data_IF_136773924319
#
_entry.id   IF_136773924319
#
_cell.length_a   1.000
_cell.length_b   1.000
_cell.length_c   1.000
_cell.angle_alpha   90.00
_cell.angle_beta   90.00
_cell.angle_gamma   90.00
#
_symmetry.space_group_name_H-M   'P 1'
#
loop_
_entity.id
_entity.type
_entity.pdbx_description
1 polymer ?
#
# COMPACT_ATOMS: atom_id res chain seq x y z
N UNK A 1 24.11 -7.03 3.23
CA UNK A 1 23.15 -8.00 3.79
C UNK A 1 21.65 -8.35 2.81
N UNK A 2 21.83 -9.52 2.84
CA UNK A 2 20.55 -9.65 1.41
C UNK A 2 18.93 -9.26 2.58
N UNK A 3 18.17 -8.55 2.12
CA UNK A 3 16.59 -8.66 2.92
C UNK A 3 16.52 -9.06 3.72
N UNK A 4 16.54 -10.44 3.56
CA UNK A 4 16.08 -11.70 4.62
C UNK A 4 17.18 -12.15 5.76
N UNK A 5 18.13 -11.51 5.83
CA UNK A 5 19.48 -11.27 6.92
C UNK A 5 18.63 -10.17 7.39
N UNK A 6 18.35 -8.96 6.77
CA UNK A 6 17.83 -7.52 7.86
C UNK A 6 16.70 -7.74 8.26
N UNK A 7 15.58 -8.46 7.51
CA UNK A 7 14.67 -9.14 8.25
C UNK A 7 14.52 -10.15 9.46
N UNK A 8 15.42 -10.91 9.90
CA UNK A 8 15.93 -12.20 10.31
C UNK A 8 16.68 -11.31 11.72
N UNK A 9 17.88 -10.05 11.29
CA UNK A 9 17.89 -9.19 12.24
C UNK A 9 16.96 -8.45 13.33
N UNK A 10 16.10 -7.56 12.43
CA UNK A 10 15.01 -6.75 13.07
C UNK A 10 14.22 -8.02 13.65
N UNK A 11 13.44 -8.98 13.44
CA UNK A 11 12.88 -9.79 14.08
C UNK A 11 13.61 -10.22 15.18
N UNK A 12 14.84 -11.16 15.30
CA UNK A 12 15.47 -11.25 16.54
C UNK A 12 15.51 -10.11 17.63
N UNK A 13 14.64 -8.70 17.18
CA UNK A 13 14.46 -8.56 18.73
C UNK A 13 13.12 -8.87 19.58
N UNK A 14 12.76 -9.65 18.92
CA UNK A 14 11.07 -10.77 19.64
C UNK A 14 11.77 -11.79 20.41
N UNK A 15 13.50 -11.94 19.99
CA UNK A 15 13.70 -13.16 21.36
C UNK A 15 14.01 -12.17 22.24
N UNK A 16 13.98 -10.76 22.80
CA UNK A 16 14.65 -10.03 23.46
C UNK A 16 13.49 -9.39 24.50
N UNK A 17 11.79 -9.80 23.99
CA UNK A 17 10.86 -8.82 24.23
C UNK A 17 10.13 -10.09 24.48
N UNK A 18 10.49 -11.33 24.18
CA UNK A 18 9.53 -12.50 24.30
C UNK A 18 8.87 -12.84 25.55
N UNK A 19 8.95 -12.38 26.52
CA UNK A 19 9.20 -12.93 27.67
C UNK A 19 8.15 -12.02 28.53
N UNK A 20 7.49 -10.60 27.84
CA UNK A 20 7.46 -9.19 28.45
C UNK A 20 6.50 -9.24 27.36
N UNK A 21 6.30 -9.29 26.35
CA UNK A 21 5.71 -8.92 25.12
C UNK A 21 4.70 -10.21 24.80
N UNK A 22 3.52 -10.29 24.98
CA UNK A 22 2.70 -11.45 23.79
C UNK A 22 2.88 -11.63 22.31
N UNK A 23 3.35 -12.30 21.61
CA UNK A 23 3.48 -12.68 19.93
C UNK A 23 2.75 -11.35 19.52
N UNK A 24 1.70 -11.19 19.61
CA UNK A 24 0.68 -10.11 18.53
C UNK A 24 0.98 -8.79 18.98
N UNK A 25 1.99 -8.51 20.17
CA UNK A 25 2.11 -7.39 20.30
C UNK A 25 3.47 -7.24 20.12
N UNK A 26 4.86 -7.73 19.12
CA UNK A 26 6.26 -7.88 18.26
C UNK A 26 6.14 -6.78 17.34
N UNK A 27 4.58 -6.62 16.89
CA UNK A 27 4.57 -5.34 15.56
C UNK A 27 4.61 -4.10 16.65
N UNK A 28 4.35 -4.15 17.50
CA UNK A 28 4.21 -2.37 18.24
C UNK A 28 5.73 -1.97 19.12
N UNK A 29 6.26 -3.19 18.85
CA UNK A 29 7.69 -2.55 19.02
C UNK A 29 8.85 -2.39 17.51
N UNK A 30 8.31 -3.28 16.91
CA UNK A 30 9.45 -3.80 15.66
C UNK A 30 9.14 -3.00 14.54
N UNK A 31 7.85 -2.79 14.16
CA UNK A 31 7.34 -1.67 12.89
C UNK A 31 8.07 -0.26 13.68
N UNK A 32 7.23 0.69 14.67
CA UNK A 32 7.82 1.39 14.81
C UNK A 32 9.38 2.08 14.70
N UNK A 33 10.12 1.15 15.86
CA UNK A 33 11.56 1.66 15.66
C UNK A 33 12.37 0.82 14.69
N UNK A 34 11.34 -0.08 13.14
CA UNK A 34 12.22 -0.18 11.71
C UNK A 34 11.74 1.37 11.36
N UNK A 35 10.63 2.06 11.31
CA UNK A 35 10.65 3.03 10.26
C UNK A 35 11.59 4.39 11.26
N UNK A 36 11.50 4.89 12.21
CA UNK A 36 12.45 5.69 13.02
C UNK A 36 13.86 5.70 12.62
N UNK A 37 14.71 4.47 12.48
CA UNK A 37 16.00 3.65 12.43
C UNK A 37 16.06 4.26 10.97
N UNK A 38 15.08 4.08 10.00
CA UNK A 38 15.22 4.07 8.60
C UNK A 38 15.04 5.71 8.34
N UNK A 39 14.44 6.72 9.39
CA UNK A 39 14.14 8.05 9.18
C UNK A 39 15.67 8.77 10.09
N UNK A 40 16.21 8.10 11.25
CA UNK A 40 17.47 8.50 11.48
C UNK A 40 18.61 8.48 10.49
N UNK A 41 18.67 7.10 10.05
CA UNK A 41 19.33 6.93 8.84
C UNK A 41 19.88 8.13 7.54
N UNK A 42 18.45 8.47 7.22
CA UNK A 42 18.60 9.22 5.86
C UNK A 42 18.50 10.62 6.26
N UNK A 43 17.89 10.93 7.52
CA UNK A 43 18.46 12.28 8.00
C UNK A 43 20.56 12.86 9.14
N UNK A 44 20.81 11.74 8.73
CA UNK A 44 22.48 11.36 9.68
C UNK A 44 23.20 12.96 8.84
N UNK A 45 23.25 12.61 7.71
CA UNK A 45 24.04 13.70 6.79
C UNK A 45 23.70 14.74 6.90
N UNK A 46 21.86 15.42 7.09
CA UNK A 46 21.76 16.61 6.79
C UNK A 46 21.34 17.27 8.17
N UNK A 47 21.63 16.30 9.19
CA UNK A 47 21.27 16.41 10.45
C UNK A 47 21.50 17.75 10.94
N UNK A 48 23.20 17.98 11.29
CA UNK A 48 23.83 19.31 11.82
C UNK A 48 23.06 20.84 10.73
N UNK A 49 23.17 20.14 9.41
CA UNK A 49 22.79 21.55 8.86
C UNK A 49 20.88 22.09 9.24
N UNK A 50 20.64 20.89 9.62
CA UNK A 50 19.05 21.08 9.90
C UNK A 50 19.35 21.73 11.53
N UNK A 51 19.85 21.58 12.07
CA UNK A 51 20.54 21.99 13.92
C UNK A 51 20.75 23.05 14.01
N UNK A 52 21.90 24.07 12.80
CA UNK A 52 22.20 25.15 12.63
C UNK A 52 21.31 25.99 11.92
N UNK A 53 20.40 25.44 11.14
CA UNK A 53 19.47 26.10 10.58
C UNK A 53 18.35 26.92 11.46
N UNK A 54 18.21 25.60 12.48
CA UNK A 54 17.12 26.08 12.96
C UNK A 54 17.49 26.88 14.61
N UNK A 55 18.58 26.63 14.73
CA UNK A 55 19.50 27.54 15.92
C UNK A 55 19.47 29.18 14.89
N UNK A 56 19.55 29.09 13.60
CA UNK A 56 19.66 31.01 12.85
C UNK A 56 18.60 31.34 13.27
N UNK A 57 17.46 30.41 12.44
CA UNK A 57 16.32 31.08 12.32
C UNK A 57 15.01 31.35 13.25
N UNK A 58 15.26 30.44 14.26
CA UNK A 58 14.50 30.38 15.22
C UNK A 58 14.20 31.85 16.20
N UNK A 59 13.32 32.15 16.22
CA UNK A 59 12.85 33.49 16.84
C UNK A 59 12.80 34.89 16.05
N UNK A 60 12.80 34.51 14.44
CA UNK A 60 13.30 35.08 13.34
C UNK A 60 12.35 35.47 12.52
N UNK A 61 11.80 33.52 12.17
CA UNK A 61 10.75 33.46 11.41
C UNK A 61 9.28 32.94 12.27
N UNK A 62 8.25 33.11 11.58
CA UNK A 62 6.95 32.41 11.96
C UNK A 62 7.17 31.16 11.68
N UNK A 63 7.62 31.00 10.27
CA UNK A 63 7.07 29.90 9.78
C UNK A 63 8.82 29.40 9.40
N UNK A 64 9.79 28.44 9.94
CA UNK A 64 10.50 27.70 9.54
C UNK A 64 10.49 26.59 8.70
N UNK A 65 9.37 26.00 8.60
CA UNK A 65 9.38 24.57 8.15
C UNK A 65 9.74 24.82 6.86
N UNK A 66 10.02 25.21 5.33
CA UNK A 66 9.87 25.34 4.51
C UNK A 66 11.42 25.55 4.50
N UNK A 67 12.58 26.05 5.50
CA UNK A 67 13.72 26.46 5.58
C UNK A 67 14.38 25.33 6.14
N UNK A 68 13.90 24.44 7.15
CA UNK A 68 14.41 23.42 7.49
C UNK A 68 13.85 21.66 6.42
N UNK A 69 12.67 21.71 5.53
CA UNK A 69 13.08 20.91 4.67
C UNK A 69 14.08 20.88 3.36
N UNK A 70 14.07 22.38 3.15
CA UNK A 70 15.10 22.30 2.49
C UNK A 70 16.38 22.20 2.70
N UNK A 71 16.89 22.20 3.93
CA UNK A 71 17.61 22.09 4.86
C UNK A 71 18.32 20.58 5.00
N UNK A 72 17.31 19.90 5.55
CA UNK A 72 17.18 18.40 5.27
C UNK A 72 17.44 17.45 3.52
N UNK A 73 17.17 18.31 2.87
CA UNK A 73 16.71 17.58 1.48
C UNK A 73 15.76 16.43 1.47
N UNK A 74 14.53 16.89 2.56
CA UNK A 74 13.30 15.90 2.42
C UNK A 74 12.01 16.24 2.57
N UNK A 75 11.04 16.29 2.47
CA UNK A 75 9.86 16.90 2.61
C UNK A 75 9.52 16.51 3.95
N UNK A 76 10.84 16.28 5.48
CA UNK A 76 10.27 16.32 6.40
C UNK A 76 11.92 16.73 7.37
N UNK A 77 11.85 17.02 8.71
CA UNK A 77 13.08 17.33 9.23
C UNK A 77 12.93 16.85 10.87
N UNK A 78 13.79 17.19 11.74
CA UNK A 78 14.44 16.87 12.46
C UNK A 78 15.37 17.19 13.97
N UNK A 79 14.43 18.78 14.47
CA UNK A 79 15.23 19.39 15.26
C UNK A 79 15.62 19.06 16.84
N UNK A 80 15.37 17.69 17.02
CA UNK A 80 16.01 17.08 17.98
C UNK A 80 17.34 17.15 18.41
N UNK A 81 17.71 17.31 19.13
CA UNK A 81 19.47 17.04 19.41
C UNK A 81 19.64 15.52 19.39
N UNK A 82 19.60 14.46 19.59
CA UNK A 82 19.15 13.39 20.26
C UNK A 82 19.10 13.44 18.88
N UNK A 83 20.13 11.60 18.17
CA UNK A 83 20.05 10.76 17.35
C UNK A 83 20.44 9.05 18.05
N UNK A 84 20.19 8.41 17.06
CA UNK A 84 20.39 6.95 17.82
C UNK A 84 21.84 6.81 18.91
N UNK A 85 23.23 6.90 18.56
CA UNK A 85 23.72 7.19 19.17
C UNK A 85 24.01 8.38 20.26
N UNK A 86 23.63 9.07 20.21
CA UNK A 86 23.64 10.27 21.57
C UNK A 86 22.20 10.03 22.86
N UNK A 87 21.01 9.09 22.10
CA UNK A 87 19.89 8.11 22.81
C UNK A 87 20.62 7.15 23.73
N UNK A 88 21.40 6.57 23.31
CA UNK A 88 22.52 5.40 24.18
C UNK A 88 23.47 5.98 25.10
N UNK A 89 23.98 7.19 24.53
CA UNK A 89 24.60 7.71 25.39
C UNK A 89 24.42 8.30 26.76
N UNK A 90 22.87 8.13 27.09
CA UNK A 90 22.26 8.83 28.14
C UNK A 90 21.55 8.17 28.51
N UNK A 91 21.18 6.67 29.13
CA UNK A 91 20.88 5.23 28.94
C UNK A 91 19.79 5.59 29.93
N UNK A 92 20.11 6.41 31.32
CA UNK A 92 19.33 6.72 32.50
C UNK A 92 18.25 7.23 31.77
N UNK A 93 17.85 8.67 30.67
CA UNK A 93 17.19 9.13 30.10
C UNK A 93 16.64 8.44 29.11
N UNK A 94 16.74 7.55 29.21
CA UNK A 94 16.88 7.15 27.29
C UNK A 94 15.13 7.28 26.67
N UNK A 95 14.08 6.70 28.07
CA UNK A 95 12.74 7.03 27.20
C UNK A 95 12.50 8.49 27.25
N UNK A 96 12.67 9.32 28.08
CA UNK A 96 12.43 10.58 28.10
C UNK A 96 13.34 11.13 26.72
N UNK A 97 14.31 11.27 26.37
CA UNK A 97 15.30 11.42 25.22
C UNK A 97 14.59 11.09 24.06
N UNK A 98 14.16 9.41 23.99
CA UNK A 98 13.63 9.09 23.16
C UNK A 98 12.06 10.08 22.37
N UNK A 99 11.37 10.36 23.18
CA UNK A 99 9.80 10.85 23.46
C UNK A 99 10.61 12.53 23.14
N UNK A 100 11.56 12.76 23.46
CA UNK A 100 12.04 14.67 22.60
C UNK A 100 12.95 14.11 21.27
N UNK A 101 13.33 12.86 21.10
CA UNK A 101 13.62 12.11 19.44
C UNK A 101 12.48 12.81 18.60
N UNK A 102 11.55 11.90 19.11
CA UNK A 102 10.16 11.58 18.08
C UNK A 102 9.17 13.13 18.14
N UNK A 103 9.28 13.87 19.68
CA UNK A 103 8.72 15.01 19.24
C UNK A 103 9.77 16.36 18.72
N UNK A 104 10.59 15.95 18.10
CA UNK A 104 11.74 16.83 17.24
C UNK A 104 11.43 16.55 16.01
N UNK A 105 10.72 15.85 15.57
CA UNK A 105 9.86 15.55 14.33
C UNK A 105 9.13 16.67 14.04
N UNK A 106 8.88 16.90 12.39
CA UNK A 106 8.23 17.80 11.91
C UNK A 106 7.03 17.70 11.82
N UNK A 107 5.66 18.48 11.92
CA UNK A 107 4.66 17.83 11.92
C UNK A 107 4.19 16.88 11.52
N UNK A 108 4.17 16.76 9.75
CA UNK A 108 3.82 15.77 9.09
C UNK A 108 4.27 14.22 9.24
N UNK A 109 5.91 14.39 9.78
CA UNK A 109 6.49 13.12 10.02
C UNK A 109 5.76 12.69 11.27
N UNK A 110 5.60 13.51 12.42
CA UNK A 110 5.31 13.45 14.01
C UNK A 110 3.76 12.34 13.73
N UNK A 111 3.08 13.26 12.94
CA UNK A 111 1.73 12.20 12.26
C UNK A 111 1.52 11.07 12.17
N UNK A 112 2.69 10.59 11.67
CA UNK A 112 3.30 9.64 11.06
C UNK A 112 3.85 8.40 11.82
N UNK A 113 4.61 9.04 12.92
CA UNK A 113 4.47 8.46 14.04
C UNK A 113 3.98 8.31 15.02
N UNK A 114 2.90 9.22 15.29
CA UNK A 114 2.00 8.63 16.21
C UNK A 114 1.34 7.70 15.71
N UNK A 115 0.70 7.47 14.46
CA UNK A 115 -0.28 6.20 14.17
C UNK A 115 0.28 4.80 14.73
N UNK A 116 1.92 4.82 15.04
CA UNK A 116 2.30 3.49 15.79
C UNK A 116 1.37 3.49 17.11
N UNK A 117 1.18 4.48 18.01
CA UNK A 117 0.63 4.64 19.61
C UNK A 117 2.26 4.42 20.39
N UNK A 118 3.35 4.58 19.88
CA UNK A 118 4.79 4.07 20.60
C UNK A 118 4.91 4.70 21.70
N UNK A 119 4.52 5.42 22.26
CA UNK A 119 4.81 6.17 23.88
C UNK A 119 4.06 4.93 24.61
N UNK A 120 3.36 4.32 24.41
CA UNK A 120 3.24 3.16 25.47
C UNK A 120 3.96 1.82 25.88
N UNK A 121 3.99 1.46 24.16
CA UNK A 121 5.34 0.74 23.72
C UNK A 121 6.73 1.06 24.93
N UNK A 122 7.09 2.84 24.74
CA UNK A 122 8.30 3.37 25.22
C UNK A 122 8.20 2.72 26.86
N UNK A 123 7.10 3.26 27.23
CA UNK A 123 7.14 2.92 28.64
C UNK A 123 7.20 1.41 29.78
N UNK A 124 6.55 0.64 28.79
CA UNK A 124 6.26 -0.54 29.18
C UNK A 124 8.03 -1.47 28.54
N UNK A 125 9.05 -0.79 27.96
CA UNK A 125 9.70 -1.10 27.64
C UNK A 125 10.83 -0.48 28.14
N UNK A 126 10.54 0.39 28.82
CA UNK A 126 11.79 1.11 29.57
C UNK A 126 11.37 0.45 31.31
N UNK A 127 10.16 0.01 31.64
CA UNK A 127 10.17 -0.64 33.23
C UNK A 127 10.42 -1.73 32.95
N UNK A 128 10.63 -2.62 32.25
CA UNK A 128 11.29 -3.93 31.92
C UNK A 128 12.54 -3.87 31.91
N UNK A 129 13.15 -2.56 31.84
CA UNK A 129 14.55 -2.74 31.41
C UNK A 129 15.38 -3.00 30.19
N UNK A 130 14.11 -3.15 29.23
CA UNK A 130 14.66 -3.68 27.94
C UNK A 130 14.95 -2.32 27.01
N UNK A 131 14.57 -1.35 26.74
CA UNK A 131 14.36 -0.14 25.70
C UNK A 131 16.29 -0.07 25.11
N UNK A 132 17.12 0.04 26.50
CA UNK A 132 18.48 -0.01 25.93
C UNK A 132 19.20 -1.07 24.74
N UNK A 133 18.65 -2.42 25.30
CA UNK A 133 18.74 -3.40 24.54
C UNK A 133 18.55 -3.27 23.11
N UNK A 134 16.92 -3.01 22.93
CA UNK A 134 16.32 -3.16 21.58
C UNK A 134 16.36 -1.80 20.98
N UNK A 135 16.91 -0.42 20.98
CA UNK A 135 17.62 0.46 20.67
C UNK A 135 18.77 0.09 20.43
N UNK A 136 19.99 -0.56 21.00
CA UNK A 136 21.45 -0.78 20.89
C UNK A 136 21.00 -2.01 19.47
N UNK A 137 20.59 -2.53 19.76
CA UNK A 137 19.86 -3.73 18.26
C UNK A 137 19.83 -2.85 17.05
N UNK A 138 18.54 -1.97 16.98
CA UNK A 138 18.33 -1.01 15.58
C UNK A 138 19.27 0.14 15.81
N UNK A 139 19.77 0.43 16.18
CA UNK A 139 21.26 1.53 15.88
C UNK A 139 22.31 0.81 14.98
N UNK A 140 22.67 -0.67 15.58
CA UNK A 140 23.13 -1.11 14.21
C UNK A 140 22.65 -1.96 13.18
N UNK A 141 21.75 -1.73 12.86
CA UNK A 141 20.96 -1.67 11.77
C UNK A 141 21.08 -0.44 10.75
N UNK A 142 22.19 -0.34 9.51
CA UNK A 142 22.13 0.60 8.48
C UNK A 142 20.62 0.11 7.50
N UNK A 143 19.95 1.13 7.80
CA UNK A 143 18.83 1.69 6.81
C UNK A 143 19.21 2.74 6.29
N UNK A 144 20.19 3.14 5.30
CA UNK A 144 20.20 4.21 4.84
C UNK A 144 19.83 3.47 3.29
N UNK A 145 19.31 4.68 2.00
CA UNK A 145 18.92 4.30 0.70
C UNK A 145 20.07 3.81 0.14
N UNK A 146 20.75 3.89 0.28
CA UNK A 146 22.57 3.88 -0.21
C UNK A 146 23.03 2.48 -0.03
N UNK A 147 22.28 1.64 0.94
CA UNK A 147 22.75 -0.03 1.71
C UNK A 147 21.01 -0.60 1.34
N UNK A 148 19.80 0.24 1.58
CA UNK A 148 18.99 -0.73 1.56
C UNK A 148 18.32 0.03 0.82
N UNK A 149 18.06 0.16 -0.76
CA UNK A 149 17.60 0.82 -1.96
C UNK A 149 15.83 1.06 -1.25
N UNK A 150 14.73 1.85 -1.57
CA UNK A 150 13.35 1.35 -1.13
C UNK A 150 12.32 0.67 -1.75
N UNK A 151 12.79 -0.05 -2.46
CA UNK A 151 12.17 -1.28 -3.20
C UNK A 151 12.16 -2.26 -2.34
N UNK A 152 13.75 -2.58 -1.82
CA UNK A 152 14.16 -3.46 -1.16
C UNK A 152 13.77 -3.01 0.90
N UNK A 153 13.46 -1.74 0.88
CA UNK A 153 12.94 -1.61 1.75
C UNK A 153 11.67 -1.75 2.26
N UNK A 154 10.79 -1.78 1.18
CA UNK A 154 9.26 -2.21 0.83
C UNK A 154 9.16 -4.05 1.17
N UNK A 155 9.90 -4.18 0.27
CA UNK A 155 10.04 -5.90 0.91
C UNK A 155 10.35 -6.34 2.33
N UNK A 156 11.48 -5.39 3.32
CA UNK A 156 11.23 -5.88 4.79
C UNK A 156 10.52 -5.63 5.41
N UNK A 157 9.48 -4.22 5.11
CA UNK A 157 7.97 -3.90 5.42
C UNK A 157 6.98 -4.95 5.41
N UNK A 158 6.68 -5.52 4.30
CA UNK A 158 5.91 -6.45 3.83
C UNK A 158 6.62 -8.27 4.28
N UNK A 159 7.26 -8.42 4.65
CA UNK A 159 8.08 -9.87 5.40
C UNK A 159 7.59 -9.59 6.30
N UNK A 160 8.51 -8.10 7.59
CA UNK A 160 7.88 -8.33 8.79
C UNK A 160 6.72 -8.23 9.39
N UNK A 161 5.45 -7.58 8.48
CA UNK A 161 3.87 -7.36 8.26
C UNK A 161 3.54 -8.86 8.03
N UNK A 162 4.16 -9.80 7.23
CA UNK A 162 3.84 -11.38 7.00
C UNK A 162 4.21 -11.94 8.22
N UNK A 163 5.35 -11.61 8.50
CA UNK A 163 5.55 -12.47 9.79
C UNK A 163 4.77 -12.17 11.80
N UNK A 164 4.33 -11.10 11.62
CA UNK A 164 3.30 -10.66 12.75
C UNK A 164 2.01 -11.46 12.38
N UNK A 165 1.59 -11.48 11.09
CA UNK A 165 -0.03 -12.01 10.65
C UNK A 165 -0.10 -13.68 11.17
N UNK A 166 1.71 -14.12 10.58
CA UNK A 166 1.62 -15.81 11.11
C UNK A 166 1.96 -15.65 12.44
N UNK A 167 2.56 -14.93 13.44
CA UNK A 167 2.60 -15.23 14.30
C UNK A 167 0.88 -15.28 15.39
N UNK A 168 0.26 -14.84 14.88
CA UNK A 168 -1.57 -14.14 15.42
C UNK A 168 -2.11 -15.51 15.07
N UNK A 169 -1.73 -16.28 13.77
CA UNK A 169 -2.84 -17.51 13.25
C UNK A 169 -3.99 -16.38 12.37
N UNK A 170 -3.48 -15.13 11.60
CA UNK A 170 -4.48 -14.65 11.07
C UNK A 170 -4.30 -15.27 9.64
N UNK A 171 -5.17 -15.25 8.76
CA UNK A 171 -4.72 -15.75 7.12
C UNK A 171 -3.71 -15.09 6.27
N UNK A 172 -2.65 -15.28 5.97
CA UNK A 172 -1.29 -14.30 5.60
C UNK A 172 -2.20 -14.35 4.28
N UNK A 173 -2.79 -14.51 3.59
CA UNK A 173 -3.37 -14.59 2.36
C UNK A 173 -4.42 -12.87 2.18
N UNK A 174 -4.66 -12.74 3.30
CA UNK A 174 -6.02 -11.89 3.88
C UNK A 174 -5.49 -10.34 3.43
N UNK A 175 -3.74 -10.02 3.85
CA UNK A 175 -3.46 -8.96 4.47
C UNK A 175 -2.11 -8.12 3.21
N UNK A 176 -1.85 -8.90 2.44
CA UNK A 176 -0.65 -8.92 1.51
C UNK A 176 -1.12 -9.37 0.04
N UNK A 177 -0.57 -8.43 -1.15
CA UNK A 177 -0.44 -9.10 -2.39
C UNK A 177 1.27 -9.42 -2.71
N UNK A 178 1.39 -10.87 -3.10
CA UNK A 178 2.87 -10.90 -4.06
C UNK A 178 3.08 -9.87 -5.05
N UNK A 179 4.21 -9.41 -4.78
CA UNK A 179 5.00 -9.06 -5.56
C UNK A 179 4.37 -8.85 -6.96
N UNK A 180 4.95 -10.23 -7.55
CA UNK A 180 4.39 -10.61 -8.53
C UNK A 180 3.16 -10.73 -9.41
N UNK A 181 2.16 -10.27 -8.51
CA UNK A 181 0.68 -10.39 -8.84
C UNK A 181 0.80 -9.00 -8.78
N UNK A 182 0.88 -8.01 -8.22
CA UNK A 182 1.06 -6.63 -8.19
C UNK A 182 1.61 -6.12 -9.86
N UNK A 183 2.83 -6.47 -10.00
CA UNK A 183 3.45 -6.59 -11.50
C UNK A 183 2.26 -6.99 -12.19
N UNK A 184 1.70 -8.16 -12.35
CA UNK A 184 0.81 -8.04 -13.31
C UNK A 184 -0.61 -7.84 -13.60
N UNK A 185 -0.86 -7.22 -12.00
CA UNK A 185 -1.80 -6.10 -12.25
C UNK A 185 -1.89 -5.26 -12.97
N UNK A 186 -0.40 -4.18 -12.46
CA UNK A 186 0.09 -2.75 -13.78
C UNK A 186 0.02 -3.10 -14.90
N UNK A 187 0.80 -4.17 -15.44
CA UNK A 187 0.65 -4.50 -16.83
C UNK A 187 -0.78 -4.87 -17.48
N UNK A 188 -1.63 -5.23 -16.61
CA UNK A 188 -3.29 -5.28 -17.07
C UNK A 188 -4.10 -3.96 -17.11
N UNK A 189 -3.55 -3.48 -15.96
CA UNK A 189 -4.33 -1.80 -15.34
C UNK A 189 -3.62 -1.02 -16.84
N UNK A 190 -2.35 -0.89 -17.76
CA UNK A 190 -2.12 -0.09 -18.72
C UNK A 190 -1.81 -0.56 -19.62
N UNK A 191 -2.44 -2.28 -20.03
CA UNK A 191 -2.64 -2.84 -21.48
C UNK A 191 -3.39 -1.99 -22.43
N UNK A 192 -2.62 -1.81 -23.26
CA UNK A 192 -3.35 -1.18 -24.32
C UNK A 192 -3.79 0.29 -24.20
N UNK A 193 -3.00 1.52 -23.35
CA UNK A 193 -2.48 2.57 -23.30
C UNK A 193 -1.31 3.03 -23.42
N UNK A 194 -0.19 1.90 -23.65
CA UNK A 194 0.86 2.62 -24.13
C UNK A 194 1.15 3.76 -25.54
N UNK A 195 0.38 4.26 -25.87
CA UNK A 195 0.11 4.84 -26.83
C UNK A 195 -0.33 6.49 -25.96
N UNK A 196 -1.24 6.59 -24.97
CA UNK A 196 -1.20 7.37 -24.27
C UNK A 196 -0.30 7.75 -23.32
N UNK A 197 0.19 6.87 -22.64
CA UNK A 197 1.19 6.91 -22.01
C UNK A 197 2.39 8.05 -22.57
N UNK A 198 3.28 7.32 -23.68
CA UNK A 198 3.94 7.88 -24.31
C UNK A 198 3.75 9.44 -24.90
N UNK A 199 2.81 9.96 -24.76
CA UNK A 199 2.70 11.41 -24.80
C UNK A 199 3.29 12.16 -24.14
N UNK A 200 3.61 13.59 -24.80
CA UNK A 200 4.66 14.35 -24.14
C UNK A 200 3.85 14.95 -22.93
N UNK A 201 4.70 15.39 -22.24
CA UNK A 201 3.93 16.38 -20.78
C UNK A 201 2.30 16.13 -20.30
N UNK A 202 2.32 14.76 -20.17
CA UNK A 202 1.45 13.48 -19.47
C UNK A 202 1.38 13.88 -18.30
N UNK A 203 0.18 14.11 -17.77
CA UNK A 203 -0.30 13.98 -16.13
C UNK A 203 -1.42 13.00 -16.07
N UNK A 204 -0.86 12.08 -15.10
CA UNK A 204 -1.65 11.07 -14.58
C UNK A 204 -1.67 10.53 -13.54
N UNK A 205 -3.05 10.14 -12.92
CA UNK A 205 -3.74 10.30 -11.39
C UNK A 205 -3.92 8.52 -10.90
N UNK A 206 -3.00 7.76 -10.42
CA UNK A 206 -3.30 6.25 -9.86
C UNK A 206 -3.96 6.39 -7.97
N UNK A 207 -4.86 5.55 -7.90
CA UNK A 207 -5.49 5.64 -6.89
C UNK A 207 -5.95 4.24 -6.43
N UNK A 208 -5.18 3.73 -5.01
CA UNK A 208 -5.59 2.47 -4.31
C UNK A 208 -6.01 3.12 -3.15
N UNK A 209 -7.91 2.80 -2.61
CA UNK A 209 -8.52 2.88 -1.35
C UNK A 209 -8.32 2.10 -0.62
N UNK A 210 -7.15 1.33 -0.57
CA UNK A 210 -6.82 0.65 0.42
C UNK A 210 -5.80 -0.28 0.21
N UNK A 211 -4.50 1.17 0.45
CA UNK A 211 -3.43 0.88 -0.13
C UNK A 211 -2.40 0.26 0.66
N UNK A 212 -2.47 -0.06 2.02
CA UNK A 212 -1.68 -1.36 2.70
C UNK A 212 -0.56 -0.11 2.75
N UNK A 213 0.50 -0.68 2.85
CA UNK A 213 1.90 0.00 2.54
C UNK A 213 2.52 0.49 1.64
N UNK A 214 1.66 0.90 0.62
CA UNK A 214 1.60 1.74 -0.72
C UNK A 214 2.46 0.88 -2.01
N UNK A 215 3.01 -0.21 -1.86
CA UNK A 215 2.87 -1.66 -3.09
C UNK A 215 2.41 -1.39 -3.73
N UNK A 216 1.57 -1.57 -4.09
CA UNK A 216 0.67 -0.91 -5.38
C UNK A 216 0.67 0.42 -6.26
N UNK A 217 0.70 1.23 -5.44
CA UNK A 217 0.39 2.82 -5.95
C UNK A 217 2.23 2.74 -6.57
N UNK A 218 2.99 2.61 -5.87
CA UNK A 218 4.69 2.74 -5.81
C UNK A 218 4.68 1.94 -7.57
N UNK A 219 4.68 0.60 -7.29
CA UNK A 219 5.41 -0.53 -8.52
C UNK A 219 4.67 0.34 -9.69
N UNK A 220 3.16 0.76 -9.54
CA UNK A 220 2.54 1.25 -10.82
C UNK A 220 3.33 2.65 -11.42
N UNK A 221 3.86 3.62 -10.36
CA UNK A 221 4.49 4.71 -10.59
C UNK A 221 6.08 4.43 -11.36
N UNK A 222 6.53 3.23 -10.81
CA UNK A 222 7.94 2.74 -11.38
C UNK A 222 7.68 1.62 -12.57
N UNK A 223 6.76 1.30 -12.69
CA UNK A 223 6.14 0.71 -14.04
C UNK A 223 6.04 1.62 -15.59
N UNK A 224 5.60 2.43 -14.99
CA UNK A 224 5.53 3.83 -15.96
C UNK A 224 7.29 4.56 -16.16
N UNK A 225 7.40 4.61 -15.21
CA UNK A 225 8.44 6.28 -15.39
C UNK A 225 9.60 4.84 -15.95
N UNK A 226 9.93 4.04 -15.62
CA UNK A 226 10.87 3.02 -15.77
C UNK A 226 12.13 3.15 -14.30
N UNK A 227 12.02 3.03 -13.43
CA UNK A 227 12.71 3.11 -11.94
C UNK A 227 13.71 1.70 -11.88
N UNK A 228 15.06 1.15 -12.57
CA UNK A 228 16.18 0.19 -12.22
C UNK A 228 15.16 -0.77 -13.82
N UNK A 229 13.96 -0.32 -14.52
CA UNK A 229 14.14 -1.72 -15.52
C UNK A 229 13.19 -0.48 -16.53
N UNK A 230 13.17 -1.00 -17.84
CA UNK A 230 12.42 -0.05 -18.90
C UNK A 230 11.22 0.06 -18.71
N UNK A 231 11.05 1.54 -18.45
CA UNK A 231 9.44 2.32 -18.23
C UNK A 231 8.71 2.42 -19.68
N UNK A 232 7.50 2.89 -19.56
CA UNK A 232 6.76 3.40 -20.48
C UNK A 232 7.65 4.49 -21.03
N UNK A 233 7.27 5.82 -20.21
CA UNK A 233 8.06 6.76 -20.51
C UNK A 233 8.22 7.63 -19.03
N UNK A 234 10.16 8.14 -19.02
CA UNK A 234 10.32 8.75 -17.91
C UNK A 234 9.71 9.88 -17.43
N UNK A 235 8.94 10.79 -18.36
CA UNK A 235 8.57 12.37 -18.51
C UNK A 235 7.45 12.23 -17.99
N UNK A 236 6.55 11.25 -17.54
CA UNK A 236 5.27 11.52 -17.28
C UNK A 236 5.16 12.04 -15.58
N UNK A 237 4.17 13.35 -16.06
CA UNK A 237 3.69 13.54 -14.10
C UNK A 237 3.14 12.53 -13.47
N UNK A 238 3.39 11.72 -13.00
CA UNK A 238 2.37 10.73 -12.03
C UNK A 238 2.41 10.86 -10.70
N UNK A 239 0.76 11.82 -10.17
CA UNK A 239 0.48 11.82 -8.82
C UNK A 239 0.06 10.17 -8.35
N UNK A 240 0.51 9.83 -7.52
CA UNK A 240 -0.78 8.70 -6.13
C UNK A 240 -1.52 9.21 -5.05
N UNK A 241 -2.80 8.82 -5.14
CA UNK A 241 -3.56 8.94 -4.18
C UNK A 241 -3.83 7.14 -3.37
N UNK A 242 -3.73 7.41 -1.86
CA UNK A 242 -4.23 6.37 -1.45
C UNK A 242 -4.70 6.48 -0.35
N UNK A 243 -5.49 5.73 0.18
CA UNK A 243 -6.58 5.49 1.72
C UNK A 243 -5.83 4.33 2.17
N UNK A 244 -6.15 4.01 3.35
CA UNK A 244 -5.28 3.35 4.50
C UNK A 244 -6.22 3.18 6.10
N UNK A 245 -7.41 2.07 6.25
CA UNK A 245 -7.87 2.32 7.77
C UNK A 245 -6.87 1.68 8.70
N UNK A 246 -5.87 0.78 8.60
CA UNK A 246 -4.78 0.65 9.23
C UNK A 246 -3.97 1.58 9.69
N UNK A 247 -3.40 1.94 11.13
CA UNK A 247 -2.33 2.91 11.45
C UNK A 247 -1.18 2.57 10.97
N UNK A 248 -0.35 1.39 11.45
CA UNK A 248 0.67 0.78 11.38
C UNK A 248 0.97 0.69 9.69
N UNK A 249 0.08 0.24 9.26
CA UNK A 249 0.31 0.38 7.37
C UNK A 249 0.30 1.67 7.06
N UNK A 250 -0.62 2.57 7.56
CA UNK A 250 -0.63 3.96 6.40
C UNK A 250 0.60 4.58 7.34
N UNK A 251 1.16 4.47 7.75
CA UNK A 251 2.28 5.12 9.00
C UNK A 251 3.64 4.05 7.82
N UNK A 252 3.88 3.33 7.75
CA UNK A 252 4.72 2.78 6.94
C UNK A 252 4.31 3.52 5.26
N UNK A 253 3.91 2.98 4.76
CA UNK A 253 3.10 3.77 2.96
C UNK A 253 3.63 5.19 3.19
N UNK A 254 3.33 6.49 4.39
CA UNK A 254 3.38 7.40 4.36
C UNK A 254 4.87 7.86 4.09
N UNK A 255 5.48 7.30 5.34
CA UNK A 255 6.60 7.46 5.73
C UNK A 255 7.39 7.41 4.17
N UNK A 256 7.61 6.09 3.47
CA UNK A 256 8.19 5.66 2.57
C UNK A 256 8.05 6.47 1.31
N UNK A 257 7.06 7.05 1.09
CA UNK A 257 6.92 8.40 0.07
C UNK A 257 7.20 9.65 0.70
N UNK A 258 7.12 10.01 1.74
CA UNK A 258 8.48 10.75 1.87
C UNK A 258 9.76 11.06 2.25
N UNK A 259 10.07 9.88 2.23
CA UNK A 259 11.75 9.50 1.61
C UNK A 259 11.73 9.78 -0.02
N UNK A 260 10.87 8.99 -0.49
CA UNK A 260 11.11 9.12 -1.82
C UNK A 260 10.68 10.10 -2.71
N UNK A 261 10.03 11.49 -2.22
CA UNK A 261 10.30 12.45 -3.12
C UNK A 261 9.78 14.07 -2.38
N UNK A 262 11.04 14.82 -1.89
CA UNK A 262 11.52 15.67 -1.35
C UNK A 262 10.53 17.12 -1.06
N UNK A 263 9.42 16.93 -2.27
CA UNK A 263 8.27 17.87 -2.41
C UNK A 263 6.85 17.02 -1.02
N UNK A 264 7.15 16.03 -0.82
CA UNK A 264 6.08 15.27 -0.25
C UNK A 264 4.93 14.66 -0.91
N UNK A 265 4.57 15.47 -2.40
CA UNK A 265 3.51 15.80 -2.59
C UNK A 265 2.67 14.50 -2.70
N UNK A 266 3.09 13.42 -2.94
CA UNK A 266 2.55 11.99 -3.26
C UNK A 266 2.06 11.76 -1.79
N UNK A 267 3.19 12.36 -0.53
CA UNK A 267 3.16 11.27 0.84
C UNK A 267 1.16 11.90 1.55
N UNK A 268 1.27 13.48 0.51
CA UNK A 268 -0.09 14.11 0.82
C UNK A 268 -0.93 14.14 0.87
N UNK A 269 -0.97 12.75 0.03
CA UNK A 269 -2.52 12.00 -1.11
C UNK A 269 -2.68 11.02 -0.16
N UNK A 270 -1.65 10.79 1.04
CA UNK A 270 -2.71 9.35 1.44
C UNK A 270 -3.37 9.60 2.71
N UNK A 271 -4.12 9.25 2.58
CA UNK A 271 -5.36 9.41 3.79
C UNK A 271 -4.86 8.44 4.76
N UNK A 272 -5.73 8.83 5.83
CA UNK A 272 -6.20 7.81 6.85
C UNK A 272 -7.27 7.77 7.36
N UNK A 273 -8.04 6.64 6.89
CA UNK A 273 -9.50 6.38 7.62
C UNK A 273 -10.36 5.26 6.83
N UNK A 274 -11.53 4.72 6.77
CA UNK A 274 -12.37 3.70 6.26
C UNK A 274 -12.30 4.42 4.84
N UNK A 275 -12.36 4.24 3.66
CA UNK A 275 -12.91 4.61 2.69
C UNK A 275 -13.92 4.38 2.08
N UNK A 276 -15.10 3.66 3.17
CA UNK A 276 -16.11 3.20 2.58
C UNK A 276 -17.02 4.64 3.23
N UNK A 277 -16.65 4.52 4.94
CA UNK A 277 -17.32 5.36 5.61
C UNK A 277 -16.86 6.74 5.50
N UNK A 278 -16.18 7.42 4.85
CA UNK A 278 -15.22 8.20 5.13
C UNK A 278 -14.00 8.49 3.79
N UNK A 279 -15.15 9.22 3.09
CA UNK A 279 -13.70 9.00 1.73
C UNK A 279 -13.06 10.39 1.77
N UNK A 280 -11.73 10.49 1.65
CA UNK A 280 -10.56 11.74 1.86
C UNK A 280 -10.30 12.16 0.57
N UNK A 281 -10.73 11.19 -0.92
CA UNK A 281 -10.62 11.79 -2.29
C UNK A 281 -12.29 12.38 -2.45
N UNK A 282 -12.78 12.93 -1.93
CA UNK A 282 -14.37 13.01 -2.40
C UNK A 282 -14.41 14.23 -3.60
N UNK A 283 -15.22 13.10 -4.66
CA UNK A 283 -15.25 13.69 -5.98
C UNK A 283 -14.06 14.00 -7.02
N UNK A 284 -12.80 13.33 -6.21
CA UNK A 284 -11.81 13.31 -7.51
C UNK A 284 -11.89 12.02 -8.35
N UNK A 285 -11.02 12.40 -9.62
CA UNK A 285 -11.63 11.47 -10.37
C UNK A 285 -10.26 10.88 -10.75
N UNK A 286 -9.92 9.55 -11.26
CA UNK A 286 -8.70 8.77 -11.47
C UNK A 286 -8.61 8.59 -12.82
N UNK A 287 -7.53 8.04 -13.32
CA UNK A 287 -7.06 7.68 -14.35
C UNK A 287 -6.53 6.35 -14.77
N UNK A 288 -6.28 5.84 -13.50
CA UNK A 288 -5.58 3.85 -13.00
C UNK A 288 -6.99 4.46 -11.31
N UNK A 289 -7.14 2.78 -11.47
CA UNK A 289 -7.67 2.58 -10.17
C UNK A 289 -7.21 1.21 -9.96
N UNK A 290 -6.43 0.57 -8.87
CA UNK A 290 -5.58 -0.69 -8.39
C UNK A 290 -6.20 -0.94 -7.01
N UNK A 291 -6.41 -2.05 -6.62
CA UNK A 291 -7.30 -2.03 -4.97
C UNK A 291 -6.98 -3.41 -4.75
N UNK A 292 -6.17 -4.46 -3.56
CA UNK A 292 -6.79 -5.40 -3.04
C UNK A 292 -7.63 -5.34 -1.94
N UNK A 293 -8.82 -5.09 -1.77
CA UNK A 293 -9.30 -4.67 -0.84
C UNK A 293 -9.53 -6.07 -0.08
N UNK A 294 -9.56 -5.75 1.57
CA UNK A 294 -9.62 -7.28 2.27
C UNK A 294 -10.69 -8.61 2.17
N UNK A 295 -10.12 -9.22 1.91
CA UNK A 295 -11.04 -10.51 2.17
C UNK A 295 -12.38 -10.97 3.21
N UNK A 296 -13.61 -10.91 2.96
CA UNK A 296 -14.34 -11.57 4.00
C UNK A 296 -14.56 -10.88 4.82
N UNK A 297 -13.46 -9.77 5.19
CA UNK A 297 -14.22 -8.25 5.93
C UNK A 297 -15.44 -8.14 6.07
N UNK A 298 -16.72 -8.28 6.76
CA UNK A 298 -17.43 -7.43 6.70
C UNK A 298 -17.39 -5.86 6.58
N UNK A 299 -18.28 -5.05 6.43
CA UNK A 299 -18.74 -3.17 6.25
C UNK A 299 -18.93 -3.19 7.57
N UNK A 300 -19.57 -3.85 8.46
CA UNK A 300 -20.66 -3.67 9.35
C UNK A 300 -20.30 -2.26 10.24
N UNK A 301 -18.97 -1.75 10.15
CA UNK A 301 -18.43 -0.84 11.01
C UNK A 301 -18.77 0.72 10.05
N UNK A 302 -19.04 0.34 8.81
CA UNK A 302 -19.24 1.25 7.95
C UNK A 302 -20.95 1.03 7.66
N UNK A 303 -21.62 0.53 7.84
CA UNK A 303 -22.80 0.36 7.23
C UNK A 303 -23.54 1.20 7.36
N UNK A 304 -23.94 2.08 8.35
CA UNK A 304 -25.10 3.64 8.14
C UNK A 304 -24.20 4.39 7.38
N UNK A 305 -22.87 4.70 7.36
CA UNK A 305 -22.21 5.88 6.24
C UNK A 305 -22.92 5.09 4.81
N UNK A 306 -22.43 4.25 4.69
CA UNK A 306 -22.50 3.21 3.66
C UNK A 306 -24.30 3.15 3.03
N UNK A 307 -25.14 2.70 3.94
CA UNK A 307 -26.68 2.77 3.85
C UNK A 307 -26.88 4.16 3.56
N UNK A 308 -26.91 5.11 4.25
CA UNK A 308 -27.29 6.75 4.17
C UNK A 308 -26.84 7.36 2.66
N UNK A 309 -25.31 7.12 2.23
CA UNK A 309 -24.83 7.52 1.30
C UNK A 309 -25.73 6.21 -0.25
N UNK A 310 -26.63 5.34 0.00
CA UNK A 310 -27.05 4.57 -0.85
C UNK A 310 -28.34 4.96 -1.37
N UNK A 311 -28.63 5.58 -0.11
CA UNK A 311 -30.50 6.23 -0.23
C UNK A 311 -30.37 7.57 -1.20
N UNK A 312 -28.75 8.08 -1.47
CA UNK A 312 -28.65 8.95 -2.47
C UNK A 312 -29.07 8.70 -3.80
N UNK A 313 -28.89 7.21 -4.27
CA UNK A 313 -29.08 6.58 -5.81
C UNK A 313 -27.35 6.83 -6.24
N UNK A 314 -27.76 7.46 -7.62
CA UNK A 314 -26.36 7.48 -8.54
C UNK A 314 -26.06 9.13 -8.23
N UNK A 315 -26.41 9.53 -7.16
CA UNK A 315 -25.78 11.06 -6.23
C UNK A 315 -24.68 10.43 -5.50
N UNK A 316 -24.61 9.06 -5.19
CA UNK A 316 -23.89 8.84 -4.01
C UNK A 316 -23.23 7.39 -4.68
N UNK A 317 -22.00 7.01 -3.82
CA UNK A 317 -21.23 6.11 -4.44
C UNK A 317 -21.70 4.63 -4.68
N UNK A 318 -23.04 4.19 -3.86
CA UNK A 318 -23.76 3.57 -3.84
C UNK A 318 -24.42 2.69 -4.77
N UNK A 319 -25.02 3.34 -5.39
CA UNK A 319 -26.03 3.58 -6.20
C UNK A 319 -27.02 1.95 -6.83
N UNK A 320 -25.84 1.33 -7.09
CA UNK A 320 -25.86 -0.16 -7.71
C UNK A 320 -26.21 -1.55 -6.99
N UNK A 321 -26.87 -0.90 -5.53
CA UNK A 321 -27.32 -2.12 -4.63
C UNK A 321 -26.62 -2.45 -3.44
N UNK A 322 -27.03 -2.50 -2.38
CA UNK A 322 -26.21 -2.72 -1.40
C UNK A 322 -25.79 -4.33 -1.32
N UNK A 323 -24.19 -4.98 -1.13
CA UNK A 323 -24.00 -6.45 -0.81
C UNK A 323 -24.54 -7.09 0.59
N UNK A 324 -24.39 -8.51 0.74
CA UNK A 324 -24.64 -8.51 2.29
C UNK A 324 -23.86 -7.46 3.17
N UNK A 325 -23.55 -7.53 4.50
CA UNK A 325 -22.84 -7.28 5.14
C UNK A 325 -21.36 -7.68 5.25
N UNK A 326 -22.25 -9.02 5.08
CA UNK A 326 -20.15 -9.83 5.09
C UNK A 326 -19.66 -9.83 3.59
N UNK A 327 -20.02 -9.29 3.26
CA UNK A 327 -19.44 -9.31 1.32
C UNK A 327 -18.86 -7.95 1.29
N UNK A 328 -17.69 -7.27 1.78
CA UNK A 328 -17.25 -5.55 1.54
C UNK A 328 -16.65 -5.39 0.07
N UNK A 329 -16.25 -6.38 -0.79
CA UNK A 329 -15.15 -6.21 -1.64
C UNK A 329 -15.90 -5.61 -3.18
N UNK A 330 -17.89 -5.51 -3.15
CA UNK A 330 -18.51 -5.17 -4.07
C UNK A 330 -18.82 -3.63 -3.51
N UNK A 331 -18.87 -4.00 -2.57
CA UNK A 331 -18.80 -1.87 -1.84
C UNK A 331 -17.28 -1.37 -2.31
N UNK A 332 -15.80 -1.74 -2.33
CA UNK A 332 -14.97 -1.22 -2.61
C UNK A 332 -14.95 -0.70 -4.68
N UNK A 333 -15.50 -2.00 -5.21
CA UNK A 333 -15.75 -1.81 -6.63
C UNK A 333 -16.40 -0.95 -6.92
N UNK A 334 -17.69 -0.55 -6.02
CA UNK A 334 -18.81 0.42 -6.47
C UNK A 334 -17.64 1.98 -6.11
N UNK A 335 -17.16 2.03 -5.02
CA UNK A 335 -16.55 2.56 -4.50
C UNK A 335 -15.50 3.44 -5.54
N UNK A 336 -14.43 2.26 -6.37
CA UNK A 336 -14.04 2.46 -7.50
C UNK A 336 -14.60 3.38 -8.89
N UNK A 337 -15.35 2.15 -9.27
CA UNK A 337 -16.27 2.98 -10.31
C UNK A 337 -16.84 4.72 -9.80
N UNK A 338 -17.07 4.85 -8.71
CA UNK A 338 -17.98 6.18 -8.46
C UNK A 338 -16.30 7.02 -8.87
N UNK A 339 -15.55 6.93 -8.63
CA UNK A 339 -13.98 7.73 -9.17
C UNK A 339 -13.65 7.85 -10.17
N UNK A 340 -14.34 6.96 -11.32
CA UNK A 340 -13.74 6.72 -12.85
C UNK A 340 -13.99 8.03 -13.78
N UNK A 341 -13.03 8.76 -14.00
CA UNK A 341 -13.29 9.76 -15.47
C UNK A 341 -14.13 9.23 -16.06
N UNK A 342 -15.34 10.39 -16.89
CA UNK A 342 -16.29 10.08 -18.07
C UNK A 342 -15.04 9.89 -19.12
N UNK A 343 -15.85 9.07 -20.03
CA UNK A 343 -15.13 8.72 -21.14
C UNK A 343 -15.08 9.77 -22.05
N UNK A 344 -15.45 11.42 -22.10
CA UNK A 344 -14.76 12.01 -22.71
C UNK A 344 -13.17 12.91 -22.38
N UNK A 345 -13.28 12.46 -20.90
CA UNK A 345 -11.76 13.11 -20.60
C UNK A 345 -11.05 11.58 -19.95
N UNK A 346 -10.66 10.66 -21.37
CA UNK A 346 -10.35 9.45 -21.63
C UNK A 346 -10.63 8.16 -20.91
N UNK A 347 -11.51 8.45 -19.83
CA UNK A 347 -11.47 7.26 -19.31
C UNK A 347 -10.96 7.09 -17.81
N UNK A 348 -11.75 5.92 -17.48
CA UNK A 348 -10.62 5.14 -16.60
C UNK A 348 -10.31 3.75 -16.42
N UNK A 349 -9.24 3.17 -15.57
CA UNK A 349 -9.06 1.54 -16.03
C UNK A 349 -8.79 1.46 -14.61
N UNK A 350 -9.61 -0.17 -14.63
CA UNK A 350 -10.12 -0.39 -13.20
C UNK A 350 -8.62 -1.88 -12.66
N UNK A 351 -7.90 -2.08 -11.98
CA UNK A 351 -7.70 -3.55 -11.23
C UNK A 351 -7.87 -3.62 -10.34
N UNK A 352 -8.71 -4.72 -9.69
CA UNK A 352 -8.96 -5.37 -8.40
C UNK A 352 -9.01 -6.61 -8.35
N UNK A 353 -8.14 -7.04 -7.05
CA UNK A 353 -8.45 -8.43 -6.65
C UNK A 353 -9.67 -8.84 -6.11
N UNK A 354 -10.57 -9.66 -6.55
CA UNK A 354 -11.76 -10.05 -5.60
C UNK A 354 -11.68 -11.87 -5.11
N UNK A 355 -12.33 -12.49 -4.30
CA UNK A 355 -12.74 -13.55 -4.60
C UNK A 355 -13.61 -13.89 -5.17
N UNK A 356 -13.91 -15.57 -5.65
CA UNK A 356 -14.85 -15.49 -6.68
C UNK A 356 -15.92 -16.27 -6.60
N UNK A 357 -16.41 -15.83 -5.40
CA UNK A 357 -17.43 -15.67 -3.97
C UNK A 357 -18.44 -14.85 -4.50
N UNK A 358 -17.86 -12.85 -4.67
CA UNK A 358 -18.57 -11.81 -4.97
C UNK A 358 -18.98 -12.52 -6.10
N UNK A 359 -18.80 -12.41 -7.19
CA UNK A 359 -18.86 -12.93 -8.26
C UNK A 359 -19.82 -13.59 -8.66
N UNK A 360 -20.26 -15.10 -7.92
CA UNK A 360 -20.72 -15.88 -8.20
C UNK A 360 -22.10 -15.92 -7.34
N UNK A 361 -22.43 -14.90 -6.58
CA UNK A 361 -23.42 -14.10 -4.88
C UNK A 361 -24.47 -13.10 -5.62
N UNK A 362 -25.09 -13.91 -6.42
CA UNK A 362 -26.13 -12.68 -7.15
C UNK A 362 -27.14 -13.47 -6.23
N UNK A 363 -28.71 -12.78 -5.96
CA UNK A 363 -29.92 -13.37 -6.16
C UNK A 363 -30.08 -14.65 -7.32
N UNK A 364 -30.56 -15.75 -6.82
CA UNK A 364 -30.74 -16.56 -7.66
C UNK A 364 -30.83 -16.87 -9.03
N UNK A 365 -31.57 -15.57 -9.55
CA UNK A 365 -31.98 -15.62 -11.36
C UNK A 365 -31.75 -14.79 -11.91
N UNK A 366 -29.68 -14.10 -12.01
CA UNK A 366 -29.50 -13.32 -12.74
C UNK A 366 -27.91 -14.48 -13.36
N UNK A 367 -28.05 -14.12 -14.66
CA UNK A 367 -26.67 -14.80 -14.93
C UNK A 367 -25.68 -13.86 -15.29
N UNK A 368 -24.66 -14.35 -14.57
CA UNK A 368 -23.36 -13.51 -14.06
C UNK A 368 -21.93 -13.73 -15.56
N UNK A 369 -21.75 -12.52 -16.09
CA UNK A 369 -21.10 -12.33 -17.11
C UNK A 369 -19.74 -12.97 -16.77
N UNK A 370 -19.31 -13.94 -17.76
CA UNK A 370 -17.95 -14.31 -17.39
C UNK A 370 -16.59 -13.88 -17.13
N UNK A 371 -16.17 -14.01 -15.91
CA UNK A 371 -14.54 -13.55 -15.60
C UNK A 371 -13.55 -14.21 -16.55
N UNK A 372 -12.50 -13.45 -16.75
CA UNK A 372 -10.88 -14.01 -17.27
C UNK A 372 -10.77 -14.94 -16.03
N UNK A 373 -10.46 -16.11 -15.79
CA UNK A 373 -10.15 -17.00 -14.80
C UNK A 373 -8.36 -17.55 -14.77
N UNK A 374 -7.70 -17.05 -14.29
CA UNK A 374 -6.88 -17.26 -13.82
C UNK A 374 -6.16 -18.69 -13.44
N UNK A 375 -5.27 -19.67 -13.29
CA UNK A 375 -5.08 -20.53 -12.61
C UNK A 375 -5.13 -20.84 -11.28
N UNK A 376 -5.58 -21.29 -10.05
CA UNK A 376 -5.44 -21.17 -8.99
C UNK A 376 -3.74 -21.70 -8.88
N UNK A 377 -3.68 -20.40 -7.97
CA UNK A 377 -2.14 -20.14 -7.15
C UNK A 377 -1.94 -21.25 -6.10
N UNK A 378 -0.73 -21.70 -5.71
CA UNK A 378 -1.36 -21.92 -3.85
C UNK A 378 -0.91 -21.21 -2.80
N UNK A 379 -0.60 -20.01 -3.33
CA UNK A 379 -0.76 -18.85 -2.16
C UNK A 379 -2.08 -18.62 -1.31
N UNK A 380 -3.02 -19.04 -1.78
CA UNK A 380 -4.47 -18.38 -1.22
C UNK A 380 -5.02 -17.57 -1.63
N UNK A 381 -4.85 -16.96 -2.76
CA UNK A 381 -5.54 -16.31 -3.86
C UNK A 381 -6.86 -16.96 -4.45
N UNK A 382 -7.61 -16.02 -4.30
CA UNK A 382 -9.25 -16.87 -4.49
C UNK A 382 -9.57 -16.67 -5.75
N UNK A 383 -9.05 -15.66 -6.67
CA UNK A 383 -9.41 -15.56 -8.12
C UNK A 383 -8.93 -13.92 -8.50
N UNK A 384 -8.84 -13.37 -9.70
CA UNK A 384 -8.02 -12.31 -9.91
C UNK A 384 -8.86 -11.62 -11.24
N UNK A 385 -8.93 -9.79 -10.91
CA UNK A 385 -10.17 -9.70 -12.02
C UNK A 385 -9.52 -7.95 -12.42
N UNK A 386 -9.25 -8.06 -13.52
CA UNK A 386 -8.88 -7.11 -14.00
C UNK A 386 -9.73 -6.52 -14.90
N UNK A 387 -10.01 -5.26 -14.62
CA UNK A 387 -11.41 -4.82 -15.80
C UNK A 387 -10.98 -3.80 -17.24
N UNK A 388 -10.85 -3.67 -17.84
CA UNK A 388 -10.03 -2.81 -18.86
C UNK A 388 -11.56 -2.42 -19.72
N UNK A 389 -12.42 -1.56 -19.44
CA UNK A 389 -13.07 -0.78 -20.54
C UNK A 389 -13.39 0.67 -20.72
N UNK A 390 -13.49 0.93 -21.62
CA UNK A 390 -14.05 2.43 -21.80
C UNK A 390 -15.55 2.58 -22.16
N UNK A 391 -16.27 2.82 -21.00
CA UNK A 391 -17.75 2.79 -20.86
C UNK A 391 -18.05 3.72 -21.62
N UNK A 392 -19.21 3.11 -22.63
CA UNK A 392 -20.03 4.09 -23.50
C UNK A 392 -21.16 4.26 -22.77
N UNK A 393 -21.84 5.92 -22.74
CA UNK A 393 -23.36 5.71 -22.14
C UNK A 393 -24.85 5.45 -23.55
N UNK A 394 -23.95 5.09 -24.66
CA UNK A 394 -25.14 5.12 -25.77
C UNK A 394 -25.50 3.87 -26.60
N UNK A 395 -24.81 3.04 -26.16
CA UNK A 395 -25.21 1.25 -26.53
C UNK A 395 -25.58 0.61 -25.30
N UNK A 396 -26.82 0.39 -25.15
CA UNK A 396 -27.81 -0.93 -24.46
C UNK A 396 -26.36 -1.90 -24.29
N UNK A 397 -25.73 -2.79 -23.34
CA UNK A 397 -25.17 -3.76 -23.59
C UNK A 397 -24.63 -4.61 -24.46
N UNK A 398 -23.49 -4.66 -24.38
CA UNK A 398 -22.56 -5.09 -25.83
C UNK A 398 -21.48 -6.14 -24.54
N UNK A 399 -21.80 -7.51 -25.09
CA UNK A 399 -21.46 -8.52 -24.80
C UNK A 399 -20.01 -8.95 -26.02
N UNK A 400 -19.28 -9.18 -25.83
CA UNK A 400 -18.07 -9.61 -26.42
C UNK A 400 -18.37 -10.42 -27.82
N UNK A 401 -18.10 -9.89 -28.81
CA UNK A 401 -18.80 -10.53 -30.10
C UNK A 401 -17.10 -11.15 -30.93
N UNK A 402 -16.73 -12.37 -30.60
CA UNK A 402 -15.42 -13.49 -31.45
C UNK A 402 -16.44 -13.72 -32.59
N UNK A 403 -15.87 -13.30 -33.57
CA UNK A 403 -16.10 -13.94 -35.25
C UNK A 403 -15.18 -14.82 -35.19
N UNK A 404 -16.13 -15.97 -35.33
CA UNK A 404 -15.44 -17.34 -36.18
C UNK A 404 -16.39 -17.44 -37.19
N UNK A 405 -15.42 -18.00 -38.03
CA UNK A 405 -16.07 -18.16 -39.49
C UNK A 405 -17.47 -18.67 -39.88
N UNK A 406 -17.63 -18.93 -40.73
CA UNK A 406 -19.12 -19.08 -41.43
C UNK A 406 -19.05 -20.52 -41.63
N UNK A 407 -20.38 -20.83 -41.22
CA UNK A 407 -20.85 -22.33 -41.97
C UNK A 407 -20.72 -23.46 -41.82
N UNK A 408 -21.80 -24.72 -41.64
CA UNK A 408 -21.82 -25.94 -41.67
C UNK A 408 -21.65 -26.63 -39.82
N UNK A 409 -22.49 -27.38 -39.46
CA UNK A 409 -22.93 -28.33 -38.64
C UNK A 409 -21.69 -29.51 -38.51
N UNK A 410 -21.56 -30.02 -37.51
CA UNK A 410 -20.80 -31.06 -37.15
C UNK A 410 -21.48 -31.77 -35.77
N UNK A 411 -21.61 -33.12 -35.79
CA UNK A 411 -22.02 -33.96 -34.63
C UNK A 411 -20.94 -34.55 -34.10
N UNK A 412 -20.88 -34.56 -32.59
CA UNK A 412 -19.51 -35.43 -32.23
C UNK A 412 -19.83 -36.68 -32.11
N UNK A 413 -18.58 -37.24 -32.58
CA UNK A 413 -18.61 -38.89 -32.65
C UNK A 413 -17.45 -39.36 -32.07
N UNK A 414 -17.27 -40.47 -30.63
CA UNK A 414 -15.75 -40.13 -29.87
C UNK A 414 -15.05 -41.15 -30.91
N UNK A 415 -13.74 -40.96 -30.75
CA UNK A 415 -12.22 -42.03 -30.97
C UNK A 415 -11.34 -41.98 -30.24
N UNK A 416 -11.19 -43.35 -30.12
CA UNK A 416 -10.24 -43.78 -28.84
C UNK A 416 -8.16 -43.21 -28.89
N UNK A 417 -7.94 -43.17 -27.67
CA UNK A 417 -6.28 -42.74 -27.68
C UNK A 417 -5.24 -43.91 -28.09
N UNK A 418 -4.42 -43.34 -28.69
CA UNK A 418 -3.24 -44.54 -29.22
C UNK A 418 -1.80 -43.50 -28.24
N UNK A 419 -1.01 -44.44 -27.58
CA UNK A 419 -0.79 -46.01 -27.35
C UNK A 419 0.28 -46.20 -26.35
N UNK A 420 0.60 -46.80 -26.04
CA UNK A 420 1.44 -47.76 -25.91
C UNK A 420 2.17 -48.92 -26.08
N UNK A 421 3.13 -48.90 -26.22
CA UNK A 421 3.83 -50.05 -27.02
C UNK A 421 4.99 -50.30 -26.37
N UNK A 422 5.42 -51.53 -25.75
CA UNK A 422 6.44 -52.41 -25.15
C UNK A 422 6.96 -53.03 -26.28
N UNK A 423 8.49 -53.25 -26.12
CA UNK A 423 9.63 -54.10 -27.08
C UNK A 423 9.12 -55.63 -26.70
N UNK A 424 9.58 -56.21 -28.16
CA UNK A 424 9.92 -57.81 -27.90
C UNK A 424 10.07 -57.91 -29.45
N UNK A 425 11.24 -58.48 -29.10
CA UNK A 425 12.39 -58.86 -30.45
C UNK A 425 12.85 -58.53 -31.91
#
# INVERSE_FOLDING_TARGET
MNHGEIVSFLWGVADLIRDTFKRGKYQDVILPLTVLRRLDCVLAPTKQKVLDTNKKLKGKLENLDPQLRRASGFAFYNTSLYDFEKLLADAPNLAANLRNYINGFSPNMREVIEKFGFDTTIAKLDEEGLLFKVLERFKNADLHPDRVDNTTMGTIFEELIRKFNEALDENPGEHFTPRDVVHLMVDLLIAGDEKRLKREHLAITVCDPCCGTGGMLTIAKDHILGDGRPGINPKVDIHIFGQEVNPETFAVCKSDLFIKDPTGRDADNIAYGSTLSNDRHPRRKFDYLIANPPYGKDWKRDQEAVETEHERGDAGRFGAGLPRISDGQMVFLQHMLSHMKPKAEEGSRVAIIMNGSSLRRGPRDDPCPSPLVGPRQPFGLTEFHAWTTPLSPEQGGWWGRFSGPSSSSWSATPQPHPGGGMAGD
#
